data_IF_440860973985
#
_entry.id   IF_440860973985
#
_cell.length_a   1.000
_cell.length_b   1.000
_cell.length_c   1.000
_cell.angle_alpha   90.00
_cell.angle_beta   90.00
_cell.angle_gamma   90.00
#
_symmetry.space_group_name_H-M   'P 1'
#
loop_
_entity.id
_entity.type
_entity.pdbx_description
1 polymer ?
#
# COMPACT_ATOMS: atom_id res chain seq x y z
N UNK A 1 51.46 -19.81 -33.80
CA UNK A 1 50.16 -20.66 -33.46
C UNK A 1 50.09 -21.41 -32.28
N UNK A 2 49.10 -21.25 -31.11
CA UNK A 2 48.79 -22.53 -29.75
C UNK A 2 49.68 -22.14 -28.94
N UNK A 3 49.38 -21.07 -27.95
CA UNK A 3 49.67 -21.31 -26.87
C UNK A 3 49.00 -22.41 -25.91
N UNK A 4 48.93 -23.75 -25.17
CA UNK A 4 48.88 -24.43 -24.39
C UNK A 4 48.63 -23.78 -23.12
N UNK A 5 47.16 -24.19 -22.59
CA UNK A 5 46.37 -23.88 -21.77
C UNK A 5 47.08 -24.46 -19.77
N UNK A 6 47.06 -23.86 -19.40
CA UNK A 6 47.26 -24.28 -17.71
C UNK A 6 46.18 -24.62 -17.03
N UNK A 7 46.79 -25.40 -15.95
CA UNK A 7 45.59 -26.47 -15.09
C UNK A 7 46.55 -26.05 -13.50
N UNK A 8 46.33 -25.66 -13.07
CA UNK A 8 46.79 -25.61 -10.99
C UNK A 8 45.63 -24.74 -10.35
N UNK A 9 44.64 -25.58 -9.97
CA UNK A 9 45.07 -26.03 -8.35
C UNK A 9 44.20 -24.94 -7.08
N UNK A 10 43.37 -25.44 -6.30
CA UNK A 10 43.10 -25.43 -4.76
C UNK A 10 43.93 -24.32 -4.09
N UNK A 11 42.85 -24.10 -3.04
CA UNK A 11 42.31 -24.87 -2.03
C UNK A 11 41.25 -24.86 -0.82
N UNK A 12 41.13 -24.78 -0.20
CA UNK A 12 39.84 -25.28 0.86
C UNK A 12 40.05 -24.42 2.05
N UNK A 13 39.46 -23.55 2.52
CA UNK A 13 40.13 -22.88 4.15
C UNK A 13 39.05 -23.02 5.02
N UNK A 14 38.69 -23.32 6.21
CA UNK A 14 37.94 -23.37 7.50
C UNK A 14 37.01 -22.58 7.35
N UNK A 15 35.81 -23.24 8.81
CA UNK A 15 34.65 -22.44 8.77
C UNK A 15 34.59 -21.92 10.11
N UNK A 16 33.27 -21.37 10.47
CA UNK A 16 32.60 -20.72 11.19
C UNK A 16 31.44 -21.66 11.72
N UNK A 17 31.04 -22.26 12.31
CA UNK A 17 29.65 -22.63 13.17
C UNK A 17 29.25 -21.78 13.63
N UNK A 18 28.14 -20.64 14.32
CA UNK A 18 27.70 -20.02 15.42
C UNK A 18 26.04 -20.34 15.22
N UNK A 19 25.80 -21.15 16.50
CA UNK A 19 24.54 -21.35 16.68
C UNK A 19 23.52 -20.41 17.23
N UNK A 20 22.00 -20.64 17.73
CA UNK A 20 20.84 -19.70 18.25
C UNK A 20 21.61 -19.94 19.78
N UNK A 21 21.24 -18.70 20.42
CA UNK A 21 21.19 -18.57 22.10
C UNK A 21 20.14 -17.49 21.96
N UNK A 22 19.16 -17.75 23.09
CA UNK A 22 17.95 -17.37 23.95
C UNK A 22 18.62 -16.59 25.25
N UNK A 23 18.16 -15.91 25.68
CA UNK A 23 17.20 -14.48 26.05
C UNK A 23 18.22 -14.43 27.57
N UNK A 24 18.20 -13.13 28.03
CA UNK A 24 17.96 -13.54 29.68
C UNK A 24 17.03 -11.61 30.58
N UNK A 25 15.89 -12.48 30.56
CA UNK A 25 15.50 -11.71 31.66
C UNK A 25 16.06 -10.85 33.31
N UNK A 26 16.43 -9.60 33.11
CA UNK A 26 16.16 -8.91 34.20
C UNK A 26 15.40 -7.60 34.44
N UNK A 27 14.40 -7.20 35.72
CA UNK A 27 13.64 -6.58 35.96
C UNK A 27 13.91 -5.22 36.06
N UNK A 28 13.62 -4.01 35.82
CA UNK A 28 12.51 -2.77 36.87
C UNK A 28 13.33 -1.14 36.49
N UNK A 29 12.06 -0.76 36.85
CA UNK A 29 11.79 0.67 36.21
C UNK A 29 11.45 1.59 35.34
N UNK A 30 10.40 1.93 34.81
CA UNK A 30 9.14 3.07 35.22
C UNK A 30 9.75 3.85 34.49
N UNK A 31 9.18 4.54 33.61
CA UNK A 31 8.37 5.47 33.29
C UNK A 31 7.44 5.86 31.89
N UNK A 32 6.52 6.72 32.07
CA UNK A 32 5.06 6.77 31.36
C UNK A 32 4.78 6.88 30.14
N UNK A 33 4.10 7.05 29.10
CA UNK A 33 2.79 7.81 28.72
C UNK A 33 1.90 6.85 27.55
N UNK A 34 0.99 5.79 28.57
CA UNK A 34 0.17 5.21 28.15
C UNK A 34 -1.11 6.37 27.86
N UNK A 35 -1.60 6.44 26.94
CA UNK A 35 -2.73 7.31 26.45
C UNK A 35 -4.13 6.47 26.62
N UNK A 36 -4.71 7.16 27.40
CA UNK A 36 -6.05 6.62 28.07
C UNK A 36 -7.06 6.24 27.52
N UNK A 37 -6.95 4.76 28.14
CA UNK A 37 -8.36 4.07 27.85
C UNK A 37 -9.09 3.99 29.69
N UNK A 38 -10.56 4.80 28.71
CA UNK A 38 -11.74 5.53 29.94
C UNK A 38 -12.30 3.55 30.35
N UNK A 39 -11.75 3.38 31.73
CA UNK A 39 -12.67 2.80 32.44
C UNK A 39 -13.59 3.07 32.82
N UNK A 40 -14.93 2.79 32.69
CA UNK A 40 -16.13 3.15 33.64
C UNK A 40 -16.80 2.07 34.39
N UNK A 41 -16.30 2.56 35.47
CA UNK A 41 -17.11 2.23 37.21
C UNK A 41 -18.50 2.23 37.11
N UNK A 42 -19.17 1.80 37.43
CA UNK A 42 -20.68 1.42 37.66
C UNK A 42 -20.79 1.45 39.41
N UNK A 43 -21.24 2.62 39.99
CA UNK A 43 -21.73 2.17 41.34
C UNK A 43 -23.26 2.56 40.84
N UNK A 44 -23.74 1.41 42.12
CA UNK A 44 -25.12 1.18 42.30
C UNK A 44 -25.40 1.64 43.92
N UNK A 45 -25.93 3.28 43.56
CA UNK A 45 -26.83 3.32 45.19
C UNK A 45 -27.80 4.84 44.98
N UNK A 46 -28.90 4.26 45.50
CA UNK A 46 -30.41 4.89 45.34
C UNK A 46 -30.11 6.68 45.80
N UNK A 47 -30.84 7.41 44.79
CA UNK A 47 -32.06 8.36 45.67
C UNK A 47 -32.78 9.17 44.47
N UNK A 48 -34.51 9.33 44.93
CA UNK A 48 -35.54 9.80 44.12
C UNK A 48 -34.76 11.53 43.64
N UNK A 49 -34.75 11.86 43.02
CA UNK A 49 -35.48 13.16 42.47
C UNK A 49 -35.59 13.98 40.79
N UNK A 50 -36.40 14.56 40.73
CA UNK A 50 -37.33 15.00 39.34
C UNK A 50 -36.66 15.75 38.53
N UNK A 51 -36.60 15.63 36.90
CA UNK A 51 -36.74 16.92 36.08
C UNK A 51 -35.78 16.69 35.15
N UNK A 52 -36.09 16.36 34.00
CA UNK A 52 -35.04 17.10 32.77
C UNK A 52 -33.58 16.45 31.87
N UNK A 53 -34.26 15.57 31.00
CA UNK A 53 -33.28 15.02 30.18
C UNK A 53 -32.64 16.32 29.41
N UNK A 54 -31.85 16.79 30.03
CA UNK A 54 -30.76 17.15 29.23
C UNK A 54 -29.91 15.93 28.30
N UNK A 55 -30.60 15.97 27.01
CA UNK A 55 -29.89 15.54 25.54
C UNK A 55 -28.55 16.47 25.37
N UNK A 56 -27.52 15.42 26.00
CA UNK A 56 -25.84 15.81 25.93
C UNK A 56 -25.40 15.51 24.42
N UNK A 57 -25.75 16.37 23.32
CA UNK A 57 -24.98 16.42 22.27
C UNK A 57 -23.91 15.94 22.29
N UNK A 58 -23.85 15.19 21.70
CA UNK A 58 -22.00 14.62 21.53
C UNK A 58 -21.54 15.42 20.00
N UNK A 59 -20.60 16.43 20.64
CA UNK A 59 -20.02 17.09 19.49
C UNK A 59 -19.49 16.36 18.72
N UNK A 60 -19.58 15.87 17.82
CA UNK A 60 -18.77 15.42 16.59
C UNK A 60 -17.56 16.28 15.85
N UNK A 61 -16.71 16.49 16.48
CA UNK A 61 -15.86 17.07 16.14
C UNK A 61 -14.80 16.27 14.48
N UNK A 62 -15.08 17.24 13.38
CA UNK A 62 -15.10 16.81 12.48
C UNK A 62 -13.47 16.73 12.35
N UNK A 63 -12.80 14.87 12.02
CA UNK A 63 -11.72 14.83 11.86
C UNK A 63 -10.94 15.38 10.67
N UNK A 64 -10.48 16.50 10.79
CA UNK A 64 -9.35 16.78 9.21
C UNK A 64 -9.32 15.48 8.47
N UNK A 65 -10.20 15.87 7.52
CA UNK A 65 -9.56 14.65 5.76
C UNK A 65 -8.77 15.12 5.06
N UNK A 66 -8.22 13.58 4.73
CA UNK A 66 -6.95 13.31 4.08
C UNK A 66 -7.02 14.08 2.45
N UNK A 67 -5.96 14.89 2.45
CA UNK A 67 -5.94 15.31 0.86
C UNK A 67 -6.51 14.89 -0.36
N UNK A 68 -5.96 13.01 0.21
CA UNK A 68 -6.26 11.90 -1.42
C UNK A 68 -7.60 12.09 -1.49
N UNK A 69 -8.61 12.27 -0.03
CA UNK A 69 -10.16 12.10 -0.28
C UNK A 69 -10.74 12.92 -1.11
N UNK A 70 -9.72 14.54 -0.47
CA UNK A 70 -10.50 15.52 -1.24
C UNK A 70 -10.24 15.87 -2.75
N UNK A 71 -8.84 15.16 -3.06
CA UNK A 71 -9.12 14.93 -4.50
C UNK A 71 -9.68 14.31 -5.21
N UNK A 72 -9.48 13.59 -4.85
CA UNK A 72 -11.11 12.30 -5.37
C UNK A 72 -12.73 13.02 -5.58
N UNK A 73 -12.90 13.60 -4.23
CA UNK A 73 -13.99 14.59 -4.90
C UNK A 73 -14.02 15.93 -5.86
N UNK A 74 -13.18 16.47 -5.40
CA UNK A 74 -12.85 17.77 -6.42
C UNK A 74 -12.46 16.62 -8.09
N UNK A 75 -12.38 15.50 -8.28
CA UNK A 75 -12.29 14.96 -9.44
C UNK A 75 -11.11 15.45 -10.03
N UNK A 76 -9.91 15.36 -9.15
CA UNK A 76 -8.50 16.24 -9.32
C UNK A 76 -7.65 14.55 -9.70
N UNK A 77 -8.47 13.60 -9.06
CA UNK A 77 -7.59 12.12 -9.26
C UNK A 77 -8.95 10.78 -9.10
N UNK A 78 -8.67 9.90 -10.37
CA UNK A 78 -9.66 8.60 -10.24
C UNK A 78 -9.08 7.52 -10.38
N UNK A 79 -9.50 6.43 -9.63
CA UNK A 79 -9.45 5.55 -9.34
C UNK A 79 -9.59 4.59 -10.49
N UNK A 80 -8.87 3.44 -10.72
CA UNK A 80 -9.10 2.45 -12.11
C UNK A 80 -8.68 1.18 -11.97
N UNK A 81 -9.55 0.17 -12.23
CA UNK A 81 -9.05 -1.64 -12.28
C UNK A 81 -8.40 -1.90 -13.75
N UNK A 82 -7.46 -2.14 -13.80
CA UNK A 82 -6.60 -2.69 -15.18
C UNK A 82 -5.97 -3.28 -15.37
N UNK A 83 -6.13 -4.56 -16.29
CA UNK A 83 -4.99 -5.82 -16.71
C UNK A 83 -5.05 -5.84 -17.75
N UNK A 84 -3.71 -6.70 -18.26
CA UNK A 84 -3.28 -6.98 -19.97
C UNK A 84 -4.21 -7.19 -20.56
N UNK A 85 -5.28 -6.48 -20.88
CA UNK A 85 -6.31 -6.92 -21.65
C UNK A 85 -6.23 -6.81 -23.49
N UNK A 86 -4.55 -5.90 -23.50
CA UNK A 86 -3.97 -5.50 -24.78
C UNK A 86 -4.97 -4.74 -25.26
N UNK A 87 -5.44 -3.78 -24.53
CA UNK A 87 -6.01 -2.36 -24.77
C UNK A 87 -4.85 -1.11 -24.66
N UNK A 88 -5.18 -0.18 -25.74
CA UNK A 88 -3.85 0.70 -25.96
C UNK A 88 -3.39 1.24 -24.01
N UNK A 89 -5.24 1.73 -23.88
CA UNK A 89 -5.33 2.62 -22.76
C UNK A 89 -5.12 1.71 -21.13
N UNK A 90 -5.11 0.61 -21.08
CA UNK A 90 -4.88 -0.35 -20.15
C UNK A 90 -3.12 -0.42 -20.30
N UNK A 91 -2.31 -0.38 -21.46
CA UNK A 91 -0.78 -1.28 -21.68
C UNK A 91 -0.51 0.51 -21.21
N UNK A 92 -0.70 1.97 -21.44
CA UNK A 92 -0.71 3.34 -21.08
C UNK A 92 -0.33 3.10 -19.34
N UNK A 93 -1.29 2.45 -18.75
CA UNK A 93 -1.45 2.81 -17.36
C UNK A 93 -0.68 1.61 -16.75
N UNK A 94 -1.01 0.61 -17.17
CA UNK A 94 0.24 -0.83 -16.48
C UNK A 94 2.01 -0.12 -16.76
N UNK A 95 2.10 0.29 -17.74
CA UNK A 95 3.33 0.70 -17.95
C UNK A 95 3.83 1.91 -16.88
N UNK A 96 3.24 2.60 -16.99
CA UNK A 96 2.89 4.05 -15.75
C UNK A 96 3.50 2.94 -14.12
N UNK A 97 2.60 1.91 -13.89
CA UNK A 97 2.84 1.19 -12.73
C UNK A 97 4.27 0.67 -12.72
N UNK A 98 4.47 -0.10 -13.67
CA UNK A 98 5.61 -0.77 -14.01
C UNK A 98 6.75 0.20 -13.29
N UNK A 99 6.59 1.39 -14.00
CA UNK A 99 7.98 2.30 -14.00
C UNK A 99 7.81 2.75 -12.59
N UNK A 100 6.62 3.14 -11.86
CA UNK A 100 6.32 3.53 -10.60
C UNK A 100 7.09 2.36 -9.49
N UNK A 101 6.81 1.06 -9.60
CA UNK A 101 7.22 0.29 -8.82
C UNK A 101 8.38 -0.16 -9.21
N UNK A 102 9.30 0.18 -10.42
CA UNK A 102 10.75 -0.47 -10.47
C UNK A 102 10.87 1.04 -9.48
N UNK A 103 10.86 2.45 -9.44
CA UNK A 103 11.29 3.39 -9.14
C UNK A 103 11.15 3.33 -7.58
N UNK A 104 9.93 2.72 -6.99
CA UNK A 104 9.56 2.58 -5.58
C UNK A 104 10.15 1.14 -4.55
N UNK A 105 10.09 0.72 -5.52
CA UNK A 105 11.09 -1.08 -4.54
C UNK A 105 12.38 -1.22 -5.36
N UNK A 106 13.46 -0.68 -4.97
CA UNK A 106 14.67 -0.93 -5.84
C UNK A 106 15.48 -2.16 -5.53
N UNK A 107 14.74 -3.02 -4.27
CA UNK A 107 15.08 -4.16 -4.05
C UNK A 107 14.03 -5.19 -4.75
N UNK A 108 13.62 -5.24 -5.55
CA UNK A 108 12.88 -6.14 -6.49
C UNK A 108 13.55 -5.94 -8.17
N UNK A 109 13.99 -6.91 -9.12
CA UNK A 109 14.31 -6.77 -9.98
C UNK A 109 13.33 -6.60 -11.15
N UNK A 110 13.80 -5.14 -12.07
CA UNK A 110 13.03 -4.93 -12.67
C UNK A 110 11.97 -5.76 -14.03
N UNK A 111 12.75 -7.05 -14.31
CA UNK A 111 12.14 -8.09 -14.68
C UNK A 111 11.25 -8.77 -14.21
N UNK A 112 11.23 -9.14 -13.33
CA UNK A 112 10.57 -9.58 -12.43
C UNK A 112 8.77 -8.83 -11.80
N UNK A 113 8.91 -7.64 -11.47
CA UNK A 113 8.14 -6.21 -12.02
C UNK A 113 7.18 -6.21 -13.42
N UNK A 114 8.20 -6.08 -14.32
CA UNK A 114 8.00 -6.08 -15.28
C UNK A 114 6.84 -7.61 -15.81
N UNK A 115 7.41 -8.80 -15.56
CA UNK A 115 6.33 -9.99 -15.85
C UNK A 115 5.36 -9.96 -14.64
N UNK A 116 5.15 -9.74 -13.93
CA UNK A 116 3.73 -10.12 -13.01
C UNK A 116 3.17 -8.47 -13.36
N UNK A 117 3.49 -7.24 -13.72
CA UNK A 117 2.64 -6.25 -14.00
C UNK A 117 2.16 -6.32 -15.38
N UNK A 118 2.30 -6.65 -16.21
CA UNK A 118 1.92 -7.28 -17.73
C UNK A 118 1.03 -8.57 -17.67
N UNK A 119 1.36 -9.66 -16.34
CA UNK A 119 0.88 -10.90 -16.28
C UNK A 119 -0.79 -10.37 -16.57
N UNK A 120 -1.51 -11.78 -17.49
CA UNK A 120 -3.07 -11.68 -17.49
C UNK A 120 -3.75 -12.21 -16.49
N UNK A 121 -2.83 -13.05 -15.65
CA UNK A 121 -3.63 -13.02 -14.28
C UNK A 121 -3.60 -12.35 -13.05
N UNK A 122 -3.11 -11.04 -13.08
CA UNK A 122 -2.82 -10.19 -12.22
C UNK A 122 -3.78 -9.13 -12.61
N UNK A 123 -4.60 -8.19 -12.03
CA UNK A 123 -5.31 -6.87 -11.85
C UNK A 123 -4.32 -6.25 -11.16
N UNK A 124 -4.13 -4.71 -11.45
CA UNK A 124 -3.81 -3.64 -10.98
C UNK A 124 -4.67 -2.66 -10.81
N UNK A 125 -4.86 -1.76 -9.35
CA UNK A 125 -5.66 -0.69 -9.20
C UNK A 125 -4.50 0.10 -8.96
N UNK A 126 -5.15 1.31 -10.00
CA UNK A 126 -4.39 2.30 -10.13
C UNK A 126 -4.85 3.95 -9.65
N UNK A 127 -4.46 4.93 -8.83
CA UNK A 127 -4.86 6.41 -9.14
C UNK A 127 -4.43 7.09 -10.13
N UNK A 128 -4.83 7.27 -11.06
CA UNK A 128 -4.12 8.53 -11.65
C UNK A 128 -4.94 10.31 -11.60
N UNK A 129 -4.04 10.99 -12.25
CA UNK A 129 -4.22 12.16 -11.55
C UNK A 129 -5.42 12.25 -12.93
N UNK A 130 -6.20 13.49 -13.07
CA UNK A 130 -7.13 13.82 -14.28
C UNK A 130 -6.34 15.29 -14.90
N UNK A 131 -5.76 15.21 -15.69
CA UNK A 131 -5.52 16.36 -16.23
C UNK A 131 -6.66 17.63 -16.64
N UNK A 132 -6.54 18.19 -15.44
CA UNK A 132 -7.23 19.06 -15.85
C UNK A 132 -6.81 20.56 -16.80
N UNK A 133 -5.73 20.16 -17.54
CA UNK A 133 -5.19 21.67 -18.33
C UNK A 133 -4.14 21.03 -18.85
N UNK A 134 -4.51 21.16 -20.55
CA UNK A 134 -3.62 20.59 -21.67
C UNK A 134 -2.83 21.75 -21.50
N UNK A 135 -1.27 21.49 -20.86
CA UNK A 135 -0.15 21.95 -21.08
C UNK A 135 0.58 21.79 -22.37
N UNK A 136 0.62 22.51 -23.28
CA UNK A 136 0.52 22.23 -24.71
C UNK A 136 1.96 22.28 -24.77
N UNK A 137 3.35 22.16 -24.05
CA UNK A 137 4.41 22.01 -24.23
C UNK A 137 5.26 20.82 -23.43
N UNK A 138 3.90 20.12 -22.63
CA UNK A 138 4.87 18.95 -21.81
C UNK A 138 4.22 17.55 -22.83
N UNK A 139 5.06 17.15 -23.58
CA UNK A 139 4.79 15.90 -24.18
C UNK A 139 3.60 14.94 -23.66
N UNK A 140 2.75 14.26 -24.44
CA UNK A 140 1.93 13.00 -24.37
C UNK A 140 0.62 13.00 -23.64
N UNK A 141 -0.87 13.39 -24.12
CA UNK A 141 -1.69 13.21 -22.97
C UNK A 141 -2.24 11.45 -22.13
N UNK A 142 -0.86 11.25 -21.92
CA UNK A 142 -0.53 10.06 -20.91
C UNK A 142 -1.00 10.79 -19.72
N UNK A 143 -2.18 9.27 -19.23
CA UNK A 143 -2.30 9.59 -17.83
C UNK A 143 -1.35 9.11 -16.44
N UNK A 144 -0.87 10.71 -15.91
CA UNK A 144 0.23 10.56 -15.05
C UNK A 144 -0.58 9.25 -13.46
N UNK A 145 0.24 8.27 -13.54
CA UNK A 145 0.27 7.52 -12.02
C UNK A 145 0.37 8.00 -11.27
N UNK A 146 -0.06 7.83 -10.05
CA UNK A 146 0.26 8.76 -9.23
C UNK A 146 0.54 7.17 -7.54
N UNK A 147 -0.09 6.40 -7.84
CA UNK A 147 -0.04 5.43 -7.16
C UNK A 147 -0.70 3.82 -7.54
N UNK A 148 -0.35 2.55 -6.93
CA UNK A 148 -0.83 1.77 -7.46
C UNK A 148 -1.00 0.20 -6.57
N UNK A 149 -1.62 -0.69 -6.68
CA UNK A 149 -1.40 -2.06 -6.24
C UNK A 149 -1.44 -3.25 -6.92
N UNK A 150 -0.83 -3.50 -7.40
CA UNK A 150 -0.91 -5.35 -8.02
C UNK A 150 -1.73 -6.20 -7.50
N UNK A 151 -2.54 -7.08 -7.59
CA UNK A 151 -3.09 -7.98 -7.11
C UNK A 151 -3.25 -9.37 -7.33
N UNK A 152 -3.14 -10.32 -7.33
CA UNK A 152 -3.95 -11.73 -7.75
C UNK A 152 -5.22 -12.25 -7.04
N UNK A 153 -6.17 -12.53 -7.56
CA UNK A 153 -6.94 -13.20 -6.84
C UNK A 153 -7.09 -14.81 -7.26
N UNK A 154 -7.62 -15.41 -6.03
CA UNK A 154 -7.16 -16.83 -5.66
C UNK A 154 -8.69 -17.36 -5.49
N UNK A 155 -9.62 -17.38 -6.23
CA UNK A 155 -11.54 -17.55 -5.97
C UNK A 155 -11.84 -18.25 -5.47
N UNK A 156 -10.86 -19.50 -5.86
CA UNK A 156 -11.32 -21.05 -5.22
C UNK A 156 -10.64 -21.09 -3.62
N UNK A 157 -9.96 -20.01 -3.46
CA UNK A 157 -9.39 -20.24 -1.90
C UNK A 157 -10.19 -18.98 -1.30
N UNK A 158 -10.76 -18.28 -1.68
CA UNK A 158 -11.18 -16.88 -0.74
C UNK A 158 -10.38 -16.01 -0.42
N UNK A 159 -9.34 -15.67 -1.50
CA UNK A 159 -8.38 -14.79 -1.14
C UNK A 159 -7.92 -14.24 -2.42
N UNK A 160 -7.24 -12.68 -2.06
CA UNK A 160 -6.03 -12.16 -3.32
C UNK A 160 -5.00 -11.77 -2.51
N UNK A 161 -3.53 -11.47 -3.42
CA UNK A 161 -2.55 -11.65 -3.04
C UNK A 161 -2.48 -10.27 -3.48
N UNK A 162 -1.64 -9.59 -2.30
CA UNK A 162 -0.74 -7.97 -3.15
C UNK A 162 0.18 -8.40 -3.25
N UNK A 163 0.83 -7.99 -4.69
CA UNK A 163 2.33 -8.35 -5.29
C UNK A 163 3.04 -7.16 -4.90
N UNK A 164 1.99 -5.64 -5.65
CA UNK A 164 2.99 -4.78 -5.45
C UNK A 164 2.00 -4.03 -4.71
N UNK A 165 2.91 -2.71 -4.03
CA UNK A 165 2.18 -1.62 -3.56
C UNK A 165 2.78 -0.36 -3.34
N UNK A 166 2.53 0.41 -3.82
CA UNK A 166 3.73 1.33 -4.38
C UNK A 166 2.83 2.95 -4.24
N UNK A 167 3.43 4.29 -4.01
CA UNK A 167 2.88 5.44 -4.16
C UNK A 167 4.42 6.27 -4.74
N UNK A 168 3.91 7.20 -4.99
CA UNK A 168 4.95 8.43 -5.96
C UNK A 168 5.50 9.45 -4.64
N UNK A 169 6.94 9.22 -4.82
CA UNK A 169 7.44 9.74 -3.14
C UNK A 169 7.08 11.15 -2.98
N UNK A 170 6.63 11.58 -3.81
CA UNK A 170 6.22 13.56 -3.90
C UNK A 170 4.36 13.35 -3.04
N UNK A 171 3.80 12.50 -3.31
CA UNK A 171 2.29 11.98 -3.08
C UNK A 171 1.85 11.30 -1.59
N UNK A 172 3.12 10.32 -1.24
CA UNK A 172 3.61 9.79 -0.07
C UNK A 172 2.86 10.44 1.26
N UNK A 173 2.75 10.64 2.02
CA UNK A 173 2.13 10.94 3.80
C UNK A 173 0.87 11.63 3.28
N UNK A 174 0.19 11.70 1.97
CA UNK A 174 -0.90 12.73 2.10
C UNK A 174 -2.25 11.71 1.99
N UNK A 175 -2.15 10.61 2.46
CA UNK A 175 -3.21 9.39 2.86
C UNK A 175 -3.34 8.88 0.93
N UNK A 176 -2.94 8.46 0.29
CA UNK A 176 -2.83 7.86 -0.96
C UNK A 176 -3.09 6.11 -0.78
N UNK A 177 -1.90 6.22 0.04
CA UNK A 177 -1.52 4.19 0.38
C UNK A 177 -2.79 3.77 1.31
N UNK A 178 -3.32 4.49 2.16
CA UNK A 178 -4.46 4.31 2.82
C UNK A 178 -6.03 4.49 2.29
N UNK A 179 -6.28 5.16 0.76
CA UNK A 179 -6.97 5.31 0.16
C UNK A 179 -7.01 4.36 -0.90
N UNK A 180 -5.65 4.01 -1.41
CA UNK A 180 -5.85 2.67 -2.33
C UNK A 180 -6.46 1.46 -1.58
N UNK A 181 -5.76 1.20 -0.50
CA UNK A 181 -6.34 0.09 0.32
C UNK A 181 -7.58 0.18 0.97
N UNK A 182 -8.36 0.97 0.95
CA UNK A 182 -10.04 1.68 0.82
C UNK A 182 -10.51 0.87 -0.24
N UNK A 183 -10.01 1.36 -1.30
CA UNK A 183 -10.91 1.08 -2.85
C UNK A 183 -10.60 -0.29 -3.27
N UNK A 184 -9.38 -1.18 -2.74
CA UNK A 184 -8.85 -2.45 -3.13
C UNK A 184 -9.68 -3.22 -1.92
N UNK A 185 -9.84 -2.73 -1.02
CA UNK A 185 -11.08 -3.64 -0.04
C UNK A 185 -12.61 -3.78 -0.88
N UNK A 186 -12.72 -2.66 -0.78
CA UNK A 186 -14.19 -2.50 -1.39
C UNK A 186 -14.40 -3.41 -2.97
N UNK A 187 -13.06 -2.95 -3.75
CA UNK A 187 -13.14 -3.97 -4.97
C UNK A 187 -13.51 -5.03 -4.92
N UNK A 188 -12.54 -5.86 -3.97
CA UNK A 188 -12.54 -6.95 -3.94
C UNK A 188 -13.90 -7.64 -3.45
N UNK A 189 -14.37 -6.72 -2.47
CA UNK A 189 -15.55 -7.55 -1.63
C UNK A 189 -16.88 -7.59 -2.67
N UNK A 190 -16.92 -6.35 -3.92
CA UNK A 190 -17.85 -6.73 -4.81
C UNK A 190 -17.61 -7.35 -6.19
N UNK A 191 -16.62 -7.63 -6.76
CA UNK A 191 -16.22 -8.88 -7.57
C UNK A 191 -15.24 -9.81 -7.27
N UNK A 192 -14.89 -9.84 -5.99
CA UNK A 192 -13.93 -11.07 -5.82
C UNK A 192 -14.89 -12.27 -5.00
N UNK A 193 -14.18 -13.09 -4.74
CA UNK A 193 -15.39 -14.48 -4.56
C UNK A 193 -15.88 -14.66 -3.19
#
# INVERSE_FOLDING_TARGET
>A
MGTPTSQSASPASSGIKRTAIEEPNTTTARETKKTKSVHVHIHDESTDRNEEAASTSLQIIPFPEKPSINEERNHEISYIVVNNDSHPQSTIILTGLKCLFQKQLPKMPKDYITRLVFDRTHLSLAIIKQQQQFHPHEGSGTPEVLSGITFREFRTRQFAEIVFCAVTSHQQVKGYGAHLMAHLKDYVRATGP
#
